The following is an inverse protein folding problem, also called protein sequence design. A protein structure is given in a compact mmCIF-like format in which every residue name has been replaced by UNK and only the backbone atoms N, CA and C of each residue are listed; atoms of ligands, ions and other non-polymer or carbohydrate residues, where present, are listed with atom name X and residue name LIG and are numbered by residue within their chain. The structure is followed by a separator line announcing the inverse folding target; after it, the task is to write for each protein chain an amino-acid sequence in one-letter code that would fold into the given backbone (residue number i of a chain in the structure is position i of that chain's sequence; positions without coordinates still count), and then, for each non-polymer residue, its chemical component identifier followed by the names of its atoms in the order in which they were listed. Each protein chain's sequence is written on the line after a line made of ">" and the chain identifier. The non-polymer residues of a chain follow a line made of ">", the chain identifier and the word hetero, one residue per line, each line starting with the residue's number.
data_IF_856999245717
#
_entry.id   IF_856999245717
#
_cell.length_a   1.000
_cell.length_b   1.000
_cell.length_c   1.000
_cell.angle_alpha   90.00
_cell.angle_beta   90.00
_cell.angle_gamma   90.00
#
_symmetry.space_group_name_H-M   'P 1'
#
loop_
_entity.id
_entity.type
_entity.pdbx_description
1 polymer ?
#
# COMPACT_ATOMS: atom_id res chain seq x y z
N UNK A 1 -25.56 -57.43 88.28
CA UNK A 1 -25.35 -57.09 86.87
C UNK A 1 -25.26 -56.28 86.66
N UNK A 2 -24.46 -55.23 86.20
CA UNK A 2 -24.05 -54.25 85.61
C UNK A 2 -23.93 -54.39 84.16
N UNK A 3 -24.42 -53.33 83.59
CA UNK A 3 -24.67 -53.44 82.20
C UNK A 3 -24.12 -51.75 81.92
N UNK A 4 -22.55 -51.91 81.27
CA UNK A 4 -21.97 -50.94 80.87
C UNK A 4 -22.33 -50.66 79.38
N UNK A 5 -23.28 -50.01 79.07
CA UNK A 5 -23.45 -49.22 77.90
C UNK A 5 -22.20 -48.64 76.99
N UNK A 6 -21.15 -48.41 76.45
CA UNK A 6 -20.34 -48.15 75.90
C UNK A 6 -20.92 -47.16 74.49
N UNK A 7 -21.00 -45.75 75.30
CA UNK A 7 -21.20 -44.75 74.52
C UNK A 7 -20.43 -44.45 73.83
N UNK A 8 -19.99 -44.84 72.09
CA UNK A 8 -19.28 -44.63 70.87
C UNK A 8 -19.48 -43.17 70.68
N UNK A 9 -19.06 -42.33 71.37
CA UNK A 9 -18.83 -40.70 70.36
C UNK A 9 -18.47 -40.51 69.38
N UNK A 10 -19.57 -40.41 68.42
CA UNK A 10 -18.79 -39.79 67.06
C UNK A 10 -17.98 -38.70 67.05
N UNK A 11 -16.40 -38.95 67.09
CA UNK A 11 -16.01 -37.30 66.48
C UNK A 11 -15.87 -37.03 65.36
N UNK A 12 -16.58 -35.88 64.85
CA UNK A 12 -16.60 -35.62 63.31
C UNK A 12 -15.25 -35.11 62.82
N UNK A 13 -14.50 -35.96 61.82
CA UNK A 13 -13.52 -35.81 61.66
C UNK A 13 -13.33 -34.49 60.49
N UNK A 14 -12.59 -33.41 61.66
CA UNK A 14 -12.43 -32.34 60.61
C UNK A 14 -11.35 -32.07 59.68
N UNK A 15 -12.37 -32.47 58.52
CA UNK A 15 -11.53 -32.22 56.61
C UNK A 15 -11.38 -31.20 56.63
N UNK A 16 -9.85 -31.22 56.91
CA UNK A 16 -9.70 -29.72 56.07
C UNK A 16 -9.81 -29.14 55.03
N UNK A 17 -10.06 -27.86 54.90
CA UNK A 17 -10.59 -27.19 53.62
C UNK A 17 -10.46 -27.34 52.70
N UNK A 18 -8.95 -27.61 52.31
CA UNK A 18 -8.23 -28.37 51.18
C UNK A 18 -8.52 -29.49 50.63
N UNK A 19 -9.33 -30.47 51.65
CA UNK A 19 -9.59 -31.85 51.49
C UNK A 19 -11.51 -31.72 50.02
N UNK A 20 -12.09 -30.49 50.87
CA UNK A 20 -13.70 -29.98 50.43
C UNK A 20 -13.21 -29.32 49.01
N UNK A 21 -12.27 -28.66 48.87
CA UNK A 21 -12.24 -27.71 47.79
C UNK A 21 -11.26 -27.68 47.13
N UNK A 22 -10.93 -29.33 46.98
CA UNK A 22 -9.56 -29.68 46.13
C UNK A 22 -9.64 -29.24 44.66
N UNK A 23 -10.89 -29.59 43.91
CA UNK A 23 -11.25 -29.44 42.70
C UNK A 23 -10.98 -27.69 42.44
N UNK A 24 -11.50 -26.89 43.08
CA UNK A 24 -11.85 -25.56 42.93
C UNK A 24 -10.20 -24.93 42.85
N UNK A 25 -9.20 -25.69 44.21
CA UNK A 25 -8.20 -24.83 44.21
C UNK A 25 -7.32 -25.38 42.91
N UNK A 26 -7.40 -26.31 42.23
CA UNK A 26 -7.10 -26.95 41.67
C UNK A 26 -6.90 -26.38 40.12
N UNK A 27 -8.34 -25.72 39.85
CA UNK A 27 -8.55 -24.73 38.40
C UNK A 27 -8.29 -23.29 38.70
N UNK A 28 -8.29 -22.99 40.30
CA UNK A 28 -7.37 -21.76 40.46
C UNK A 28 -6.04 -21.48 40.26
N UNK A 29 -5.60 -22.71 40.60
CA UNK A 29 -3.96 -22.89 39.85
C UNK A 29 -3.87 -22.94 38.85
N UNK A 30 -4.52 -23.65 37.74
CA UNK A 30 -4.06 -23.67 36.32
C UNK A 30 -4.85 -22.50 35.88
N UNK A 31 -5.60 -21.58 36.39
CA UNK A 31 -6.12 -20.43 35.83
C UNK A 31 -4.91 -19.47 36.01
N UNK A 32 -4.08 -19.08 36.90
CA UNK A 32 -2.78 -18.42 37.46
C UNK A 32 -2.00 -18.98 36.49
N UNK A 33 -1.45 -20.20 35.87
CA UNK A 33 -0.99 -20.26 35.50
C UNK A 33 -0.76 -20.15 34.00
N UNK A 34 -2.08 -20.20 33.02
CA UNK A 34 -2.67 -19.49 31.93
C UNK A 34 -2.18 -18.28 32.50
N UNK A 35 -2.87 -17.60 33.00
CA UNK A 35 -2.22 -15.95 33.23
C UNK A 35 -1.03 -15.78 33.36
N UNK A 36 -0.07 -16.32 33.51
CA UNK A 36 1.32 -16.62 33.93
C UNK A 36 1.88 -16.60 32.66
N UNK A 37 1.94 -17.66 31.95
CA UNK A 37 1.65 -18.05 30.14
C UNK A 37 1.43 -16.75 29.68
N UNK A 38 0.33 -15.74 29.31
CA UNK A 38 -0.03 -14.69 28.70
C UNK A 38 1.24 -13.79 29.35
N UNK A 39 1.71 -13.70 29.99
CA UNK A 39 2.71 -12.88 30.24
C UNK A 39 3.74 -12.22 28.89
N UNK A 40 4.55 -13.09 28.60
CA UNK A 40 5.32 -12.77 27.29
C UNK A 40 4.58 -12.09 26.12
N UNK A 41 3.59 -12.37 25.94
CA UNK A 41 2.91 -12.03 24.81
C UNK A 41 3.33 -10.91 24.21
N UNK A 42 2.53 -9.83 25.06
CA UNK A 42 2.66 -8.39 24.86
C UNK A 42 4.02 -7.97 24.47
N UNK A 43 5.18 -8.38 25.28
CA UNK A 43 6.43 -8.11 25.13
C UNK A 43 6.96 -8.96 23.36
N UNK A 44 6.29 -9.70 23.37
CA UNK A 44 6.86 -10.37 21.72
C UNK A 44 6.28 -9.41 20.90
N UNK A 45 4.77 -9.05 20.75
CA UNK A 45 3.98 -8.02 20.31
C UNK A 45 4.95 -6.54 19.83
N UNK A 46 5.26 -6.38 20.94
CA UNK A 46 5.86 -4.75 20.81
C UNK A 46 7.41 -5.02 20.14
N UNK A 47 8.04 -6.11 20.13
CA UNK A 47 9.16 -6.50 19.68
C UNK A 47 8.78 -6.55 17.94
N UNK A 48 7.76 -7.59 17.86
CA UNK A 48 7.36 -7.57 16.53
C UNK A 48 7.23 -6.18 15.62
N UNK A 49 6.50 -5.50 16.46
CA UNK A 49 6.32 -3.63 15.60
C UNK A 49 7.41 -3.24 15.55
N UNK A 50 8.01 -3.09 16.66
CA UNK A 50 9.29 -2.55 16.51
C UNK A 50 10.28 -2.54 15.18
N UNK A 51 10.86 -4.15 15.38
CA UNK A 51 11.18 -4.78 13.82
C UNK A 51 10.87 -3.95 12.51
N UNK A 52 9.20 -4.18 12.54
CA UNK A 52 8.45 -3.80 11.78
C UNK A 52 8.84 -2.57 11.23
N UNK A 53 8.79 -1.61 12.18
CA UNK A 53 8.64 0.05 12.22
C UNK A 53 10.36 -0.05 11.71
N UNK A 54 11.34 -0.53 12.17
CA UNK A 54 12.74 -0.25 11.98
C UNK A 54 12.78 -0.91 10.55
N UNK A 55 12.20 -1.97 9.55
CA UNK A 55 12.40 -2.52 8.58
C UNK A 55 11.61 -1.09 7.59
N UNK A 56 10.48 -0.48 7.87
CA UNK A 56 9.51 0.38 7.21
C UNK A 56 10.91 1.68 7.27
N UNK A 57 11.57 1.64 8.65
CA UNK A 57 12.14 3.07 8.00
C UNK A 57 14.06 2.75 7.30
N UNK A 58 14.34 1.46 7.28
CA UNK A 58 15.25 1.49 6.24
C UNK A 58 14.78 0.96 4.57
N UNK A 59 13.73 0.75 4.44
CA UNK A 59 13.20 0.48 2.91
C UNK A 59 12.95 2.01 2.74
N UNK A 60 12.63 2.68 3.90
CA UNK A 60 12.22 4.42 3.03
C UNK A 60 13.60 5.20 3.09
N UNK A 61 14.27 4.64 3.74
CA UNK A 61 15.76 5.21 3.69
C UNK A 61 16.72 4.88 1.94
N UNK A 62 16.46 3.76 2.05
CA UNK A 62 17.24 3.06 0.61
C UNK A 62 16.13 3.57 -0.38
N UNK A 63 15.18 3.65 -0.29
CA UNK A 63 14.08 4.37 -1.56
C UNK A 63 14.41 6.00 -1.45
N UNK A 64 14.65 6.76 -0.29
CA UNK A 64 14.90 7.94 -0.45
C UNK A 64 16.45 8.55 -1.30
N UNK A 65 17.12 7.58 -1.36
CA UNK A 65 18.84 7.48 -1.82
C UNK A 65 18.42 6.91 -3.20
N UNK A 66 17.35 5.82 -3.61
CA UNK A 66 17.43 5.49 -5.19
C UNK A 66 16.59 6.13 -5.88
N UNK A 67 15.20 6.39 -5.49
CA UNK A 67 14.20 7.21 -6.47
C UNK A 67 12.81 6.03 -5.10
N UNK A 68 11.84 7.16 -5.06
CA UNK A 68 10.62 6.51 -3.93
C UNK A 68 9.85 5.73 -5.40
N UNK A 69 8.42 6.16 -4.40
CA UNK A 69 7.62 5.40 -5.33
C UNK A 69 7.08 6.05 -6.50
N UNK A 70 6.90 5.41 -7.73
CA UNK A 70 6.74 6.19 -8.80
C UNK A 70 5.32 6.10 -9.65
N UNK A 71 4.56 7.20 -9.39
CA UNK A 71 3.42 7.31 -10.29
C UNK A 71 3.66 7.97 -11.51
N UNK A 72 2.92 7.92 -12.87
CA UNK A 72 3.39 8.34 -14.18
C UNK A 72 1.49 9.41 -14.42
N UNK A 73 2.56 10.48 -15.03
CA UNK A 73 1.02 11.96 -15.31
C UNK A 73 0.79 12.57 -16.48
N UNK A 74 0.17 12.21 -17.00
CA UNK A 74 0.14 12.79 -18.39
C UNK A 74 0.90 11.52 -19.67
N UNK A 75 0.90 12.14 -20.61
CA UNK A 75 1.24 13.67 -20.96
C UNK A 75 -0.48 13.99 -21.55
N UNK A 76 -0.09 15.73 -21.00
CA UNK A 76 -1.24 16.47 -21.26
C UNK A 76 -0.91 17.63 -21.62
N UNK A 77 -2.23 18.21 -22.29
CA UNK A 77 -1.70 19.59 -23.51
C UNK A 77 -2.04 20.47 -22.33
N UNK A 78 -1.30 21.58 -21.77
CA UNK A 78 -1.38 23.10 -20.67
C UNK A 78 -1.79 24.09 -22.03
N UNK A 79 -3.10 24.73 -22.14
CA UNK A 79 -3.17 25.79 -22.55
C UNK A 79 -3.89 26.88 -21.31
N UNK A 80 -3.08 27.98 -21.55
CA UNK A 80 -3.35 29.31 -21.05
C UNK A 80 -3.85 30.38 -21.74
N UNK A 81 -4.58 30.63 -21.25
CA UNK A 81 -5.77 31.52 -22.18
C UNK A 81 -6.31 32.92 -21.14
N UNK A 82 -6.28 34.05 -21.53
CA UNK A 82 -7.23 34.91 -21.28
C UNK A 82 -8.84 34.71 -20.75
N UNK A 83 -9.02 34.50 -19.81
CA UNK A 83 -10.50 34.84 -19.27
C UNK A 83 -11.06 36.56 -19.01
N UNK A 84 -12.06 36.56 -19.13
CA UNK A 84 -12.80 38.18 -18.29
C UNK A 84 -13.44 37.41 -17.11
N UNK A 85 -12.69 37.90 -16.30
CA UNK A 85 -13.45 36.82 -14.84
C UNK A 85 -14.29 38.51 -14.17
N UNK A 86 -15.48 38.09 -13.20
CA UNK A 86 -16.03 39.31 -12.53
C UNK A 86 -15.46 39.43 -10.85
N UNK A 87 -14.94 40.40 -10.68
CA UNK A 87 -14.10 40.59 -9.31
C UNK A 87 -15.16 40.54 -8.11
N UNK A 88 -15.95 40.30 -8.40
CA UNK A 88 -17.66 40.51 -7.49
C UNK A 88 -18.20 41.98 -7.05
N UNK A 89 -17.39 42.56 -7.87
CA UNK A 89 -17.85 44.15 -7.22
C UNK A 89 -18.33 44.67 -8.68
N UNK A 90 -18.77 43.84 -9.36
CA UNK A 90 -19.49 44.33 -10.77
C UNK A 90 -17.93 44.99 -11.94
N UNK A 91 -16.94 44.87 -11.84
CA UNK A 91 -15.95 45.43 -12.48
C UNK A 91 -14.88 43.80 -13.40
N UNK A 92 -15.34 43.62 -14.87
CA UNK A 92 -14.62 42.60 -15.28
C UNK A 92 -13.07 43.15 -15.52
N UNK A 93 -12.58 42.20 -15.09
CA UNK A 93 -10.82 42.03 -15.21
C UNK A 93 -10.31 40.78 -15.52
N UNK A 94 -9.36 40.92 -16.51
CA UNK A 94 -8.89 39.78 -17.44
C UNK A 94 -8.05 39.12 -16.29
N UNK A 95 -8.34 37.84 -16.67
CA UNK A 95 -6.93 37.00 -15.81
C UNK A 95 -6.98 35.60 -16.40
N UNK A 96 -5.36 35.17 -15.92
CA UNK A 96 -4.91 34.21 -16.62
C UNK A 96 -5.90 32.86 -16.36
N UNK A 97 -6.15 32.09 -17.17
CA UNK A 97 -6.49 30.60 -16.44
C UNK A 97 -5.79 29.81 -17.61
N UNK A 98 -5.73 28.43 -16.65
CA UNK A 98 -4.76 27.16 -17.17
C UNK A 98 -6.07 26.38 -17.35
N UNK A 99 -6.06 25.49 -18.36
CA UNK A 99 -6.51 24.01 -18.48
C UNK A 99 -5.94 23.43 -19.47
N UNK A 100 -6.41 21.99 -18.53
CA UNK A 100 -5.55 20.53 -19.20
C UNK A 100 -6.06 19.77 -19.72
N UNK A 101 -5.66 19.44 -20.81
CA UNK A 101 -6.42 18.66 -22.15
C UNK A 101 -5.88 17.07 -21.94
N UNK A 102 -6.81 16.06 -21.55
CA UNK A 102 -6.35 14.80 -22.04
C UNK A 102 -5.90 14.22 -23.16
N UNK A 103 -5.25 12.83 -23.41
CA UNK A 103 -5.40 12.35 -24.85
C UNK A 103 -6.62 11.45 -25.15
N UNK A 104 -6.79 11.37 -26.43
CA UNK A 104 -7.46 10.65 -26.45
C UNK A 104 -7.24 8.88 -26.46
N UNK A 105 -5.89 8.79 -26.84
CA UNK A 105 -5.40 7.53 -26.63
C UNK A 105 -4.07 7.22 -25.81
N UNK A 106 -4.09 6.55 -24.80
CA UNK A 106 -2.46 6.73 -24.24
C UNK A 106 -2.24 5.10 -24.26
N UNK A 107 -1.47 4.81 -24.68
CA UNK A 107 -0.42 3.18 -25.19
C UNK A 107 0.81 3.51 -24.22
N UNK A 108 1.11 2.92 -23.40
CA UNK A 108 2.53 2.76 -22.40
C UNK A 108 2.89 1.32 -22.88
N UNK A 109 3.92 1.02 -23.01
CA UNK A 109 4.84 -0.72 -23.20
C UNK A 109 6.30 -0.42 -22.62
N UNK A 110 6.50 -1.17 -22.01
CA UNK A 110 7.84 -1.75 -21.35
C UNK A 110 8.12 -2.10 -20.29
N UNK A 111 9.35 -2.28 -19.87
CA UNK A 111 10.14 -3.07 -19.21
C UNK A 111 10.41 -2.87 -18.17
N UNK A 112 10.20 -3.70 -16.95
CA UNK A 112 10.24 -2.87 -15.30
C UNK A 112 11.61 -4.20 -14.68
N UNK A 113 12.93 -3.94 -14.61
CA UNK A 113 13.71 -4.64 -14.03
C UNK A 113 13.93 -4.37 -12.49
N UNK A 114 13.29 -5.74 -12.02
CA UNK A 114 13.39 -5.02 -10.33
C UNK A 114 14.42 -5.96 -9.56
N UNK A 115 15.01 -5.66 -8.45
CA UNK A 115 16.10 -5.90 -8.04
C UNK A 115 16.38 -5.46 -6.64
N UNK A 116 16.73 -6.64 -5.79
CA UNK A 116 16.94 -6.29 -4.35
C UNK A 116 17.58 -5.51 -3.79
N UNK A 117 17.93 -4.33 -3.21
CA UNK A 117 18.92 -3.50 -2.00
C UNK A 117 18.70 -4.04 -1.02
N UNK A 118 19.60 -4.33 0.02
CA UNK A 118 19.53 -4.76 1.02
C UNK A 118 20.83 -3.69 1.75
N UNK A 119 20.34 -3.60 3.12
CA UNK A 119 21.14 -2.66 4.40
C UNK A 119 20.85 -3.15 5.40
N UNK A 120 21.87 -4.07 6.11
CA UNK A 120 21.97 -5.23 7.33
C UNK A 120 20.65 -6.00 6.93
N UNK A 121 19.77 -6.59 7.63
CA UNK A 121 19.02 -7.32 7.81
C UNK A 121 17.62 -7.51 6.86
N UNK A 122 17.98 -5.81 6.11
CA UNK A 122 16.37 -5.51 5.40
C UNK A 122 16.51 -5.61 4.33
N UNK A 123 15.58 -5.62 3.57
CA UNK A 123 15.84 -5.48 2.00
C UNK A 123 14.40 -4.35 1.53
N UNK A 124 14.64 -3.92 0.07
CA UNK A 124 13.93 -3.20 -0.63
C UNK A 124 13.76 -3.35 -1.25
N UNK A 125 12.62 -3.96 -2.47
CA UNK A 125 12.65 -3.26 -3.82
C UNK A 125 12.99 -2.64 -4.77
N UNK A 126 13.94 -2.45 -5.57
CA UNK A 126 14.06 -1.22 -6.41
C UNK A 126 14.23 -1.35 -7.61
N UNK A 127 13.73 -0.61 -8.20
CA UNK A 127 14.07 -1.09 -10.03
C UNK A 127 14.26 -0.06 -10.86
N UNK A 128 14.60 -0.33 -12.23
CA UNK A 128 15.03 0.62 -13.37
C UNK A 128 13.83 0.07 -14.26
N UNK A 129 13.69 1.03 -15.36
CA UNK A 129 12.04 0.85 -15.96
C UNK A 129 12.63 1.53 -17.58
N UNK A 130 12.35 1.05 -18.48
CA UNK A 130 12.37 1.63 -20.08
C UNK A 130 10.93 1.54 -20.27
N UNK A 131 10.28 2.41 -20.68
CA UNK A 131 8.74 2.67 -20.89
C UNK A 131 8.65 3.67 -22.08
N UNK A 132 7.71 3.27 -23.23
CA UNK A 132 7.75 3.96 -24.45
C UNK A 132 5.72 4.37 -24.12
N UNK A 133 6.07 5.70 -24.02
CA UNK A 133 4.67 6.42 -23.78
C UNK A 133 4.38 6.99 -25.33
N UNK A 134 2.85 6.35 -25.57
CA UNK A 134 2.21 7.19 -27.03
C UNK A 134 0.99 7.41 -26.72
N UNK A 135 0.97 8.67 -27.15
CA UNK A 135 -0.54 9.33 -26.90
C UNK A 135 -0.84 9.75 -27.83
N UNK A 136 -2.05 10.23 -28.84
CA UNK A 136 -2.97 11.11 -29.11
C UNK A 136 -4.10 11.59 -28.80
N UNK A 137 -3.78 13.34 -29.38
CA UNK A 137 -5.07 14.06 -28.64
C UNK A 137 -5.66 14.30 -30.03
N UNK A 138 -6.58 15.17 -30.23
CA UNK A 138 -7.57 15.84 -30.82
C UNK A 138 -6.95 17.02 -31.68
N UNK A 139 -7.14 17.03 -32.82
CA UNK A 139 -6.87 18.41 -33.65
C UNK A 139 -6.98 19.64 -32.76
N UNK A 140 -6.00 20.42 -32.58
CA UNK A 140 -5.88 21.53 -31.70
C UNK A 140 -7.25 22.35 -31.91
N UNK A 141 -7.97 22.39 -32.80
CA UNK A 141 -9.47 23.39 -33.00
C UNK A 141 -10.21 22.40 -32.17
N UNK A 142 -10.39 21.29 -32.35
CA UNK A 142 -11.47 20.46 -31.71
C UNK A 142 -11.42 20.72 -29.94
N UNK A 143 -9.55 20.47 -29.20
CA UNK A 143 -9.45 20.61 -28.31
C UNK A 143 -9.90 22.00 -27.74
N UNK A 144 -9.59 22.95 -28.10
CA UNK A 144 -9.74 24.26 -28.44
C UNK A 144 -11.67 24.77 -28.01
N UNK A 145 -12.38 23.99 -29.10
CA UNK A 145 -13.37 23.93 -28.97
C UNK A 145 -14.20 23.02 -27.75
N UNK A 146 -14.05 22.15 -27.11
CA UNK A 146 -13.58 21.22 -25.93
C UNK A 146 -14.09 22.00 -24.86
N UNK A 147 -13.17 22.87 -24.76
CA UNK A 147 -12.47 23.59 -23.47
C UNK A 147 -12.82 24.77 -23.74
N UNK A 148 -14.05 25.27 -24.22
CA UNK A 148 -14.92 26.54 -24.56
C UNK A 148 -13.96 27.48 -24.52
N UNK A 149 -12.57 27.85 -25.29
CA UNK A 149 -11.63 28.52 -25.25
C UNK A 149 -11.42 28.92 -26.90
N UNK A 150 -11.65 30.13 -26.91
CA UNK A 150 -11.53 31.12 -28.14
C UNK A 150 -9.98 31.05 -28.61
N UNK A 151 -9.47 30.94 -29.64
CA UNK A 151 -8.04 30.95 -29.94
C UNK A 151 -6.84 32.55 -29.93
N UNK A 152 -7.92 33.34 -30.13
CA UNK A 152 -7.85 34.62 -29.97
C UNK A 152 -7.23 34.76 -28.62
N UNK A 153 -7.74 34.02 -27.24
CA UNK A 153 -7.71 34.86 -26.30
C UNK A 153 -6.51 33.68 -25.47
N UNK A 154 -5.74 32.77 -26.52
CA UNK A 154 -4.92 31.93 -26.19
C UNK A 154 -3.00 32.74 -25.35
N UNK A 155 -3.11 32.55 -24.83
CA UNK A 155 -1.49 32.74 -24.85
C UNK A 155 -0.50 31.84 -25.01
N UNK A 156 -0.63 30.74 -24.03
CA UNK A 156 0.77 29.91 -24.54
C UNK A 156 -0.04 28.33 -24.79
N UNK A 157 0.84 27.55 -25.39
CA UNK A 157 0.00 25.88 -25.33
C UNK A 157 1.55 25.48 -24.80
N UNK A 158 0.96 24.58 -24.32
CA UNK A 158 2.76 23.90 -23.60
C UNK A 158 2.44 21.98 -23.78
N UNK A 159 2.83 20.96 -23.49
CA UNK A 159 3.07 19.77 -23.64
C UNK A 159 3.59 19.55 -21.95
N UNK A 160 2.63 19.19 -21.26
CA UNK A 160 3.14 18.73 -19.55
C UNK A 160 3.06 17.24 -19.57
N UNK A 161 3.94 16.56 -18.68
CA UNK A 161 4.44 15.31 -18.39
C UNK A 161 5.32 15.34 -17.15
N UNK A 162 4.85 14.33 -16.10
CA UNK A 162 5.60 14.29 -14.70
C UNK A 162 5.68 13.26 -14.13
N UNK A 163 6.38 12.81 -13.54
CA UNK A 163 6.19 11.45 -12.08
C UNK A 163 6.67 12.14 -11.16
N UNK A 164 6.08 11.23 -9.77
CA UNK A 164 5.87 11.67 -8.30
C UNK A 164 7.02 12.13 -7.86
N UNK A 165 8.54 10.95 -8.08
CA UNK A 165 9.85 11.75 -7.43
C UNK A 165 10.72 11.82 -9.23
N UNK A 166 11.33 13.04 -8.63
CA UNK A 166 12.38 13.53 -10.15
C UNK A 166 13.46 12.68 -10.05
N UNK A 167 13.63 11.89 -8.41
CA UNK A 167 15.54 11.40 -8.19
C UNK A 167 15.07 9.73 -9.17
N UNK A 168 13.72 9.96 -9.52
CA UNK A 168 13.81 8.69 -11.07
C UNK A 168 14.12 8.88 -12.50
N UNK A 169 14.14 10.27 -12.59
CA UNK A 169 14.99 10.44 -14.02
C UNK A 169 16.23 10.04 -14.07
N UNK A 170 16.50 9.09 -15.04
CA UNK A 170 17.67 8.91 -15.62
C UNK A 170 18.28 9.63 -16.56
N UNK A 171 17.74 10.41 -17.37
CA UNK A 171 17.69 11.35 -18.70
C UNK A 171 16.77 12.47 -19.23
N UNK A 172 17.06 13.03 -19.69
CA UNK A 172 16.21 14.12 -20.21
C UNK A 172 15.06 13.74 -20.82
N UNK A 173 14.17 14.06 -20.29
CA UNK A 173 12.49 13.71 -20.89
C UNK A 173 12.64 14.34 -22.38
N UNK A 174 12.21 13.54 -23.64
CA UNK A 174 12.10 14.07 -24.93
C UNK A 174 11.06 13.56 -25.42
N UNK A 175 10.19 14.86 -25.54
CA UNK A 175 8.73 14.45 -26.24
C UNK A 175 9.36 14.60 -27.94
N UNK A 176 8.49 13.68 -28.56
CA UNK A 176 8.72 13.49 -29.83
C UNK A 176 7.47 13.56 -30.56
N UNK A 177 7.75 14.24 -31.61
CA UNK A 177 6.10 14.62 -32.50
C UNK A 177 6.53 15.09 -33.68
N UNK A 178 6.01 14.08 -34.99
CA UNK A 178 6.65 14.94 -36.43
C UNK A 178 7.72 15.07 -36.88
N UNK A 179 8.78 13.97 -36.34
CA UNK A 179 10.25 13.83 -36.43
C UNK A 179 11.00 15.23 -35.64
N UNK A 180 10.46 15.67 -34.74
CA UNK A 180 10.94 16.99 -33.61
C UNK A 180 11.07 16.55 -32.47
N UNK A 181 11.91 17.31 -32.27
CA UNK A 181 12.48 16.56 -30.50
C UNK A 181 11.80 18.12 -29.56
N UNK A 182 11.17 17.88 -28.61
CA UNK A 182 10.50 18.53 -27.65
C UNK A 182 11.36 18.41 -25.90
N UNK A 183 12.64 18.82 -25.64
CA UNK A 183 12.77 18.71 -24.35
C UNK A 183 11.95 19.41 -23.39
N UNK A 184 11.65 18.31 -22.40
CA UNK A 184 10.93 18.52 -21.17
C UNK A 184 11.49 19.50 -20.31
N UNK A 185 11.35 20.71 -20.13
CA UNK A 185 12.20 21.40 -18.88
C UNK A 185 11.18 21.32 -17.33
N UNK A 186 11.93 21.52 -15.73
CA UNK A 186 11.56 21.93 -15.17
C UNK A 186 10.16 22.75 -14.86
N UNK A 187 9.47 22.36 -14.68
CA UNK A 187 8.02 24.07 -14.69
C UNK A 187 7.83 23.58 -12.74
N UNK A 188 7.70 24.90 -12.78
CA UNK A 188 7.48 25.46 -10.92
C UNK A 188 5.85 24.93 -10.99
N UNK A 189 5.55 24.04 -11.32
CA UNK A 189 3.83 23.77 -11.21
C UNK A 189 4.34 22.65 -9.89
N UNK A 190 4.31 23.18 -8.70
CA UNK A 190 4.02 22.10 -7.85
C UNK A 190 2.39 22.00 -7.57
N UNK A 191 1.78 20.40 -8.53
CA UNK A 191 1.02 20.20 -8.21
C UNK A 191 1.00 19.17 -6.75
N UNK A 192 -0.56 19.52 -6.05
CA UNK A 192 -0.33 19.00 -5.00
C UNK A 192 -1.26 17.32 -4.89
N UNK A 193 -0.77 16.67 -4.91
CA UNK A 193 -1.54 14.99 -4.49
C UNK A 193 -1.72 14.93 -3.16
N UNK A 194 -2.81 14.98 -3.37
CA UNK A 194 -3.33 14.18 -1.24
C UNK A 194 -3.51 12.52 -1.82
N UNK A 195 -2.43 12.28 -0.90
CA UNK A 195 -2.54 10.60 -0.99
C UNK A 195 -3.44 10.57 0.56
N UNK A 196 -4.50 10.00 0.29
CA UNK A 196 -5.07 9.40 1.81
C UNK A 196 -4.41 8.47 2.49
N UNK A 197 -4.38 8.76 3.34
CA UNK A 197 -3.96 7.30 4.69
C UNK A 197 -4.50 6.00 3.99
N UNK A 198 -3.79 5.20 4.40
CA UNK A 198 -4.35 3.84 3.78
C UNK A 198 -5.30 3.84 5.43
N UNK A 199 -6.67 2.86 5.20
CA UNK A 199 -7.45 2.68 5.83
C UNK A 199 -6.67 1.73 6.54
N UNK A 200 -5.94 1.33 7.94
CA UNK A 200 -5.81 0.04 8.43
C UNK A 200 -6.90 -0.25 8.90
N UNK A 201 -7.59 -1.57 8.73
CA UNK A 201 -8.71 -2.17 9.51
C UNK A 201 -8.16 -2.98 10.66
N UNK A 202 -7.91 -2.87 11.31
CA UNK A 202 -7.25 -3.54 12.74
C UNK A 202 -8.82 -4.14 13.43
N UNK A 203 -8.96 -5.32 13.59
CA UNK A 203 -9.74 -6.45 14.10
C UNK A 203 -11.81 -6.01 13.83
N UNK A 204 -11.67 -5.62 12.41
CA UNK A 204 -12.93 -5.38 11.67
C UNK A 204 -13.59 -4.28 12.29
N UNK A 205 -13.34 -3.24 13.06
CA UNK A 205 -13.37 -1.94 13.30
C UNK A 205 -12.61 -1.26 12.22
N UNK A 206 -13.44 -0.18 11.73
CA UNK A 206 -12.86 1.07 10.97
C UNK A 206 -12.44 1.93 12.24
N UNK A 207 -10.82 1.84 12.58
CA UNK A 207 -10.57 2.84 13.94
C UNK A 207 -10.13 3.80 12.98
N UNK A 208 -11.39 4.72 12.91
CA UNK A 208 -10.97 5.79 12.65
C UNK A 208 -9.70 6.75 13.50
N UNK A 209 -8.64 6.70 13.18
CA UNK A 209 -7.89 7.49 13.73
C UNK A 209 -7.40 8.57 12.87
N UNK A 210 -8.13 9.49 12.50
CA UNK A 210 -8.04 10.62 11.21
C UNK A 210 -6.79 11.43 11.74
N UNK A 211 -5.72 10.91 11.58
CA UNK A 211 -4.69 11.41 11.85
C UNK A 211 -4.62 11.48 9.85
N UNK A 212 -5.32 13.17 9.71
CA UNK A 212 -5.56 13.50 8.61
C UNK A 212 -4.16 14.84 8.35
N UNK A 213 -3.41 13.92 8.57
CA UNK A 213 -2.16 14.69 7.80
C UNK A 213 -2.07 14.30 5.99
N UNK A 214 -3.21 15.12 5.16
CA UNK A 214 -2.77 14.91 3.61
C UNK A 214 -1.39 15.15 3.40
N UNK A 215 -0.58 14.17 3.20
CA UNK A 215 0.38 13.78 2.79
C UNK A 215 0.32 14.28 1.20
N UNK A 216 0.67 15.42 1.04
CA UNK A 216 0.72 16.75 0.18
C UNK A 216 1.95 15.93 -0.70
N UNK A 217 2.23 15.31 -1.80
CA UNK A 217 3.66 14.79 -2.35
C UNK A 217 3.47 15.86 -3.42
N UNK A 218 4.05 16.82 -3.49
CA UNK A 218 4.42 17.56 -4.96
C UNK A 218 4.65 17.09 -5.99
N UNK A 219 4.14 16.57 -7.19
CA UNK A 219 4.48 16.12 -8.69
C UNK A 219 5.17 16.86 -8.83
N UNK A 220 6.26 16.92 -9.71
CA UNK A 220 7.02 17.76 -10.44
C UNK A 220 7.25 17.26 -11.67
N UNK A 221 6.51 18.56 -12.57
CA UNK A 221 5.68 18.64 -13.54
C UNK A 221 6.76 19.31 -14.62
N UNK A 222 6.77 18.39 -15.70
CA UNK A 222 7.83 19.27 -16.66
C UNK A 222 7.02 19.60 -17.60
N UNK A 223 7.68 20.86 -18.65
CA UNK A 223 6.63 21.21 -19.53
C UNK A 223 7.47 21.68 -20.61
N UNK A 224 6.91 21.82 -21.97
CA UNK A 224 7.53 22.34 -23.02
C UNK A 224 6.42 22.97 -23.80
N UNK A 225 6.50 24.50 -24.07
CA UNK A 225 5.85 25.13 -24.74
C UNK A 225 5.87 24.65 -26.29
N UNK A 226 4.69 24.93 -26.78
CA UNK A 226 4.91 24.43 -27.95
C UNK A 226 3.98 24.90 -29.13
N UNK A 227 4.07 25.25 -30.21
CA UNK A 227 3.27 26.17 -31.46
C UNK A 227 2.81 24.74 -31.78
N UNK A 228 1.51 25.33 -31.72
CA UNK A 228 0.17 24.52 -32.30
C UNK A 228 0.09 23.82 -33.87
N UNK A 229 0.65 25.09 -34.85
CA UNK A 229 0.70 24.90 -36.20
C UNK A 229 2.15 23.75 -36.37
N UNK A 230 2.90 23.34 -35.98
CA UNK A 230 4.21 22.45 -36.46
C UNK A 230 3.93 21.48 -35.14
N UNK A 231 3.08 21.40 -34.04
CA UNK A 231 2.90 20.01 -33.43
C UNK A 231 2.35 19.25 -34.35
N UNK A 232 2.47 17.95 -34.04
CA UNK A 232 1.63 16.97 -34.60
C UNK A 232 0.87 16.17 -33.39
N UNK A 233 -0.82 16.66 -32.92
CA UNK A 233 -1.40 16.08 -31.82
C UNK A 233 -1.59 14.83 -32.10
N UNK A 234 -1.55 13.99 -32.96
CA UNK A 234 -1.99 12.78 -33.28
C UNK A 234 -0.66 11.79 -33.27
N UNK A 235 0.65 12.34 -32.92
CA UNK A 235 1.88 11.57 -32.69
C UNK A 235 2.98 12.16 -31.83
N UNK A 236 2.62 11.68 -30.29
CA UNK A 236 3.15 12.27 -29.55
C UNK A 236 3.86 11.21 -28.69
N UNK A 237 5.19 10.63 -28.76
CA UNK A 237 5.79 9.90 -28.12
C UNK A 237 7.15 10.13 -26.70
N UNK A 238 6.78 9.56 -25.93
CA UNK A 238 8.47 9.86 -24.89
C UNK A 238 8.51 8.16 -24.61
N UNK A 239 10.00 8.39 -24.54
CA UNK A 239 10.59 7.52 -24.42
C UNK A 239 11.66 7.55 -22.98
N UNK A 240 10.79 7.06 -21.90
CA UNK A 240 11.18 7.10 -20.61
C UNK A 240 12.24 6.20 -19.84
N UNK A 241 12.94 6.73 -19.50
CA UNK A 241 13.91 5.68 -18.57
C UNK A 241 13.99 6.29 -17.08
N UNK A 242 13.54 5.60 -16.03
CA UNK A 242 13.35 6.42 -14.97
C UNK A 242 13.86 4.92 -13.58
N UNK A 243 13.88 5.49 -12.67
CA UNK A 243 14.39 4.45 -11.51
C UNK A 243 12.96 4.59 -10.23
N UNK A 244 12.68 3.77 -9.72
CA UNK A 244 11.24 3.56 -8.44
C UNK A 244 11.73 2.47 -7.61
N UNK A 245 10.90 2.44 -6.61
CA UNK A 245 11.27 1.50 -5.51
C UNK A 245 10.02 0.98 -5.41
N UNK A 246 9.48 0.25 -5.05
CA UNK A 246 8.08 -0.74 -3.85
C UNK A 246 6.94 -0.80 -5.13
N UNK A 247 6.71 0.47 -6.23
CA UNK A 247 5.24 0.24 -6.45
C UNK A 247 5.74 1.37 -8.01
N UNK A 248 5.06 1.22 -8.99
CA UNK A 248 4.60 2.09 -10.23
C UNK A 248 3.49 2.17 -10.69
N UNK A 249 2.87 3.31 -10.20
CA UNK A 249 1.22 3.72 -10.87
C UNK A 249 1.52 4.74 -12.03
N UNK A 250 0.15 4.28 -12.43
CA UNK A 250 0.28 5.24 -13.87
C UNK A 250 -1.33 6.12 -13.47
N UNK A 251 -1.50 7.05 -13.91
CA UNK A 251 -2.91 8.01 -13.92
C UNK A 251 -3.56 7.99 -15.26
N UNK A 252 -4.75 6.81 -15.82
CA UNK A 252 -4.94 7.08 -16.96
C UNK A 252 -5.62 8.59 -17.62
N UNK A 253 -4.53 9.55 -18.33
CA UNK A 253 -4.64 10.36 -19.02
C UNK A 253 -5.48 10.56 -20.13
N UNK A 254 -5.96 9.40 -20.41
CA UNK A 254 -6.83 9.36 -21.68
C UNK A 254 -8.22 8.61 -21.86
N UNK A 255 -8.68 8.78 -23.09
CA UNK A 255 -9.98 8.66 -22.61
C UNK A 255 -9.82 6.95 -23.31
N UNK A 256 -8.61 6.52 -23.83
CA UNK A 256 -8.61 4.71 -23.90
C UNK A 256 -6.94 5.05 -23.75
N UNK A 257 -6.54 4.31 -22.81
CA UNK A 257 -5.48 3.69 -21.83
C UNK A 257 -5.34 2.35 -22.01
N UNK A 258 -4.04 2.43 -22.63
CA UNK A 258 -3.68 1.01 -22.54
C UNK A 258 -2.37 1.22 -22.07
N UNK A 259 -2.18 -0.39 -21.76
CA UNK A 259 -0.58 -0.62 -20.74
C UNK A 259 -0.55 -2.04 -20.55
N UNK A 260 0.86 -2.28 -21.11
CA UNK A 260 1.44 -3.19 -21.05
C UNK A 260 2.77 -3.50 -20.78
N UNK A 261 3.57 -4.31 -19.54
CA UNK A 261 4.12 -4.41 -18.60
C UNK A 261 4.91 -5.62 -18.42
N UNK A 262 6.24 -5.60 -18.59
CA UNK A 262 6.47 -6.66 -18.41
C UNK A 262 8.24 -6.50 -17.33
N UNK A 263 7.66 -7.51 -16.49
CA UNK A 263 8.70 -7.67 -14.89
C UNK A 263 9.36 -8.93 -14.91
N UNK A 264 10.44 -8.44 -14.55
CA UNK A 264 11.14 -10.04 -13.94
C UNK A 264 10.87 -10.39 -12.36
N UNK A 265 9.56 -9.57 -11.71
CA UNK A 265 9.19 -10.01 -10.39
C UNK A 265 8.01 -10.88 -11.11
N UNK A 266 7.91 -11.76 -9.82
CA UNK A 266 6.90 -12.95 -9.79
C UNK A 266 5.47 -12.07 -8.99
N UNK A 267 5.75 -12.00 -7.70
CA UNK A 267 5.28 -11.93 -6.75
C UNK A 267 4.67 -10.17 -6.61
N UNK A 268 3.07 -9.76 -7.74
CA UNK A 268 2.22 -8.23 -8.04
C UNK A 268 1.22 -8.73 -6.73
N UNK A 269 1.40 -7.09 -6.45
CA UNK A 269 0.40 -6.91 -6.20
C UNK A 269 -0.71 -5.65 -7.03
N UNK A 270 -2.09 -5.92 -6.96
CA UNK A 270 -2.25 -4.54 -7.96
C UNK A 270 -3.36 -3.54 -7.31
N UNK A 271 -2.23 -1.89 -7.48
CA UNK A 271 -3.01 -1.27 -6.67
C UNK A 271 -3.86 0.00 -7.42
N UNK A 272 -4.66 0.78 -6.71
CA UNK A 272 -5.36 1.28 -7.31
C UNK A 272 -6.39 0.89 -7.59
N UNK A 273 -7.66 1.57 -8.48
CA UNK A 273 -9.14 1.52 -8.67
C UNK A 273 -9.05 0.68 -10.32
N UNK A 274 -8.13 -0.21 -10.72
CA UNK A 274 -8.22 -0.65 -12.04
C UNK A 274 -7.66 -2.11 -11.88
N UNK A 275 -8.01 -3.20 -12.53
CA UNK A 275 -7.41 -4.53 -12.15
C UNK A 275 -6.50 -4.69 -13.61
N UNK A 276 -6.10 -5.17 -13.84
CA UNK A 276 -5.46 -5.94 -15.24
C UNK A 276 -6.47 -6.56 -15.45
N UNK A 277 -6.76 -6.66 -17.16
CA UNK A 277 -7.74 -7.71 -17.66
C UNK A 277 -7.64 -8.93 -17.75
N UNK A 278 -6.20 -9.74 -17.71
CA UNK A 278 -5.93 -10.68 -17.43
C UNK A 278 -5.42 -10.78 -16.47
N UNK A 279 -5.21 -12.60 -15.93
CA UNK A 279 -4.29 -12.76 -14.80
C UNK A 279 -3.02 -12.56 -15.46
N UNK A 280 -1.68 -12.33 -14.53
CA UNK A 280 -0.15 -12.21 -15.14
C UNK A 280 0.35 -13.00 -15.54
N UNK A 281 0.76 -13.61 -16.91
CA UNK A 281 1.03 -14.72 -17.35
C UNK A 281 2.55 -14.44 -17.60
N UNK A 282 2.97 -15.15 -16.74
CA UNK A 282 4.99 -15.78 -16.63
C UNK A 282 5.02 -16.44 -17.55
N UNK A 283 6.24 -15.78 -18.58
CA UNK A 283 6.54 -16.69 -19.33
C UNK A 283 8.12 -16.51 -19.72
N UNK A 284 9.25 -17.09 -19.94
CA UNK A 284 10.30 -17.41 -19.56
C UNK A 284 11.09 -16.41 -18.39
N UNK A 285 10.28 -16.37 -17.29
CA UNK A 285 10.95 -15.84 -16.41
C UNK A 285 10.53 -14.42 -16.00
N UNK A 286 9.39 -13.65 -17.03
CA UNK A 286 9.13 -12.34 -17.03
C UNK A 286 7.70 -12.69 -16.77
N UNK A 287 7.11 -11.77 -16.02
CA UNK A 287 5.33 -11.37 -16.02
C UNK A 287 5.04 -10.61 -16.53
N UNK A 288 4.09 -10.68 -17.58
CA UNK A 288 3.42 -9.23 -18.18
C UNK A 288 2.26 -9.17 -17.83
N UNK A 289 2.14 -7.96 -17.24
CA UNK A 289 0.49 -7.68 -16.91
C UNK A 289 -0.17 -6.39 -18.21
N UNK A 290 -1.25 -6.36 -18.11
CA UNK A 290 -2.38 -5.06 -18.86
C UNK A 290 -3.04 -4.86 -18.45
N UNK A 291 -3.15 -3.77 -18.62
CA UNK A 291 -4.78 -2.61 -18.58
C UNK A 291 -4.99 -2.28 -20.16
N UNK A 292 -6.29 -2.27 -19.56
CA UNK A 292 -7.21 -1.83 -20.65
C UNK A 292 -8.72 -1.07 -20.50
N UNK A 293 -8.15 0.24 -20.20
CA UNK A 293 -9.41 1.15 -19.85
C UNK A 293 -9.93 1.87 -20.48
N UNK A 294 -11.21 2.75 -21.04
CA UNK A 294 -12.15 3.11 -20.63
C UNK A 294 -12.86 4.27 -20.04
N UNK A 295 -12.40 5.39 -20.29
CA UNK A 295 -12.86 6.40 -19.67
C UNK A 295 -13.82 7.75 -20.32
N UNK A 296 -15.42 7.47 -20.16
CA UNK A 296 -15.77 8.32 -21.01
C UNK A 296 -15.34 10.27 -20.74
N UNK A 297 -14.98 10.84 -19.88
CA UNK A 297 -15.03 11.87 -19.09
C UNK A 297 -13.29 11.71 -18.17
N UNK A 298 -12.13 11.43 -19.16
CA UNK A 298 -10.93 11.18 -18.22
C UNK A 298 -10.23 12.61 -17.77
N UNK A 299 -10.60 13.51 -16.93
CA UNK A 299 -9.93 14.29 -16.16
C UNK A 299 -10.16 15.65 -16.85
N UNK A 300 -10.98 15.65 -17.94
CA UNK A 300 -11.29 16.76 -18.60
C UNK A 300 -12.33 18.08 -18.21
N UNK A 301 -11.47 18.90 -18.49
CA UNK A 301 -11.88 20.55 -18.12
C UNK A 301 -12.15 20.62 -16.33
N UNK A 302 -11.31 19.71 -15.81
CA UNK A 302 -10.78 20.25 -14.49
C UNK A 302 -9.80 20.60 -14.02
N UNK A 303 -10.18 22.19 -13.63
CA UNK A 303 -9.03 22.85 -13.60
C UNK A 303 -7.87 22.03 -12.36
N UNK A 304 -6.68 22.09 -12.43
CA UNK A 304 -6.17 21.55 -11.81
C UNK A 304 -6.03 22.42 -10.46
N UNK A 305 -7.25 22.90 -9.80
CA UNK A 305 -7.01 23.57 -8.49
C UNK A 305 -7.16 22.66 -7.83
N UNK A 306 -7.40 22.06 -7.76
CA UNK A 306 -7.82 20.80 -7.05
C UNK A 306 -7.63 19.75 -7.16
N UNK A 307 -6.04 19.27 -7.10
CA UNK A 307 -5.52 18.09 -7.80
C UNK A 307 -5.45 16.97 -6.97
N UNK A 308 -6.31 17.11 -5.72
CA UNK A 308 -6.77 16.40 -4.58
C UNK A 308 -6.68 15.09 -4.67
N UNK A 309 -7.60 14.69 -6.15
CA UNK A 309 -7.99 14.01 -6.43
C UNK A 309 -7.41 12.30 -7.46
N UNK A 310 -6.11 12.88 -7.74
CA UNK A 310 -5.53 12.12 -8.51
C UNK A 310 -5.02 10.75 -8.47
N UNK A 311 -5.24 10.68 -7.30
CA UNK A 311 -4.65 9.65 -6.23
C UNK A 311 -5.91 8.26 -6.70
N UNK A 312 -7.05 8.81 -6.65
CA UNK A 312 -8.38 7.71 -6.76
C UNK A 312 -8.60 7.26 -7.97
N UNK A 313 -7.62 7.62 -9.13
CA UNK A 313 -7.96 7.23 -10.38
C UNK A 313 -6.31 6.68 -11.14
N UNK A 314 -5.34 6.23 -10.30
CA UNK A 314 -4.40 5.97 -10.44
C UNK A 314 -3.99 4.04 -10.55
N UNK A 315 -4.09 3.40 -10.96
CA UNK A 315 -3.25 2.31 -11.19
C UNK A 315 -2.31 1.40 -11.57
N UNK A 316 -1.89 0.40 -11.19
CA UNK A 316 -0.25 -0.15 -11.23
C UNK A 316 -0.15 -1.18 -10.56
N UNK A 317 1.10 -1.63 -10.07
CA UNK A 317 1.43 -3.08 -9.48
C UNK A 317 2.74 -2.38 -8.53
N UNK A 318 2.73 -3.26 -7.06
CA UNK A 318 3.36 -2.80 -6.18
C UNK A 318 4.25 -4.47 -6.35
N UNK A 319 5.20 -4.41 -5.90
CA UNK A 319 6.10 -5.63 -6.24
C UNK A 319 6.12 -5.84 -4.56
N UNK A 320 5.54 -6.76 -4.19
CA UNK A 320 5.54 -7.74 -3.01
C UNK A 320 6.43 -8.43 -2.81
N UNK A 321 7.40 -8.04 -1.66
CA UNK A 321 8.64 -8.81 -1.02
C UNK A 321 7.48 -9.76 -0.15
N UNK A 322 7.37 -11.58 -0.65
CA UNK A 322 6.45 -12.12 -0.12
C UNK A 322 6.95 -13.08 1.44
N UNK A 323 8.24 -12.46 1.81
CA UNK A 323 8.78 -13.09 2.92
C UNK A 323 8.38 -12.16 3.84
N UNK A 324 7.48 -11.47 4.15
CA UNK A 324 7.35 -11.03 5.27
C UNK A 324 6.66 -11.96 6.93
N UNK A 325 7.63 -12.62 6.97
CA UNK A 325 7.92 -13.01 8.27
C UNK A 325 6.96 -12.42 9.69
N UNK A 326 7.02 -11.26 9.38
CA UNK A 326 6.61 -10.25 10.30
C UNK A 326 5.28 -10.70 10.83
N UNK A 327 3.93 -10.88 9.37
CA UNK A 327 2.71 -10.67 9.45
C UNK A 327 2.46 -12.17 9.93
N UNK A 328 3.39 -13.45 9.72
CA UNK A 328 2.97 -14.48 9.91
C UNK A 328 3.11 -14.49 11.51
N UNK A 329 4.68 -13.89 11.62
CA UNK A 329 4.58 -14.32 13.38
C UNK A 329 3.59 -13.36 14.21
N UNK A 330 3.08 -12.28 13.97
CA UNK A 330 2.32 -11.44 14.44
C UNK A 330 0.78 -12.35 14.85
N UNK A 331 0.53 -12.73 13.64
CA UNK A 331 -0.77 -13.75 13.01
C UNK A 331 -0.90 -14.60 14.60
N UNK A 332 0.33 -15.77 14.58
CA UNK A 332 0.78 -16.48 15.18
C UNK A 332 0.72 -16.50 17.14
N UNK A 333 1.30 -15.48 17.04
CA UNK A 333 1.33 -14.85 18.34
C UNK A 333 -0.20 -14.29 19.27
N UNK A 334 -0.72 -13.93 18.15
CA UNK A 334 -2.13 -13.01 18.60
C UNK A 334 -3.44 -14.38 18.63
N UNK A 335 -3.34 -15.52 17.60
CA UNK A 335 -3.47 -16.53 18.37
C UNK A 335 -3.10 -17.22 19.27
N UNK A 336 -1.60 -17.74 19.74
CA UNK A 336 -1.30 -17.74 20.72
C UNK A 336 -2.25 -17.85 22.25
N UNK A 337 -2.80 -17.38 22.68
CA UNK A 337 -3.75 -17.05 23.35
C UNK A 337 -4.62 -18.56 23.90
N UNK A 338 -5.67 -18.29 22.28
CA UNK A 338 -6.26 -19.34 21.98
C UNK A 338 -5.83 -20.72 22.25
N UNK A 339 -4.55 -20.86 21.71
CA UNK A 339 -4.31 -22.14 21.83
C UNK A 339 -3.68 -22.67 23.39
N UNK A 340 -3.47 -21.42 24.13
CA UNK A 340 -3.00 -21.69 25.10
C UNK A 340 -4.09 -22.08 26.26
N UNK A 341 -5.15 -21.20 25.96
CA UNK A 341 -7.01 -21.18 26.82
C UNK A 341 -6.98 -22.55 26.75
N UNK A 342 -7.41 -22.98 25.28
CA UNK A 342 -8.01 -24.12 24.77
C UNK A 342 -6.84 -25.41 25.35
N UNK A 343 -5.65 -25.84 24.89
CA UNK A 343 -5.50 -26.71 25.66
C UNK A 343 -5.04 -26.90 27.20
N UNK A 344 -5.29 -26.14 27.87
CA UNK A 344 -5.22 -26.03 29.37
C UNK A 344 -6.88 -26.48 30.13
N UNK A 345 -7.75 -25.70 29.12
CA UNK A 345 -8.89 -26.16 29.54
C UNK A 345 -9.22 -27.73 29.01
N UNK A 346 -9.13 -28.50 27.75
CA UNK A 346 -8.87 -29.97 27.71
C UNK A 346 -8.37 -30.56 28.63
N UNK A 347 -7.18 -30.30 29.23
CA UNK A 347 -6.23 -30.80 30.11
C UNK A 347 -7.01 -30.62 31.49
N UNK A 348 -7.87 -29.30 32.12
CA UNK A 348 -8.50 -29.48 32.90
C UNK A 348 -9.49 -30.51 32.86
N UNK A 349 -10.66 -30.93 31.84
CA UNK A 349 -11.60 -31.64 31.78
C UNK A 349 -10.67 -33.06 31.75
N UNK A 350 -9.54 -33.24 31.16
CA UNK A 350 -9.63 -34.84 31.31
C UNK A 350 -8.75 -34.76 32.62
N UNK A 351 -8.74 -34.02 34.07
CA UNK A 351 -8.01 -34.14 34.96
C UNK A 351 -10.06 -34.21 36.06
N UNK A 352 -10.96 -33.47 35.17
CA UNK A 352 -11.61 -33.83 35.95
C UNK A 352 -12.59 -34.98 35.27
N UNK A 353 -12.01 -35.27 34.73
CA UNK A 353 -12.79 -36.60 34.06
C UNK A 353 -11.73 -37.67 34.56
N UNK A 354 -10.54 -37.39 34.58
CA UNK A 354 -9.87 -38.47 35.30
C UNK A 354 -9.61 -38.57 36.85
N UNK A 355 -9.75 -38.11 37.11
CA UNK A 355 -9.38 -37.76 38.38
C UNK A 355 -8.81 -38.76 39.27
N UNK A 356 -8.37 -39.08 38.22
CA UNK A 356 -7.42 -40.15 38.91
C UNK A 356 -5.87 -40.55 38.53
N UNK A 357 -5.78 -39.83 37.08
CA UNK A 357 -4.40 -40.03 36.34
C UNK A 357 -3.91 -38.54 36.39
N UNK A 358 -2.23 -38.87 37.53
CA UNK A 358 -1.38 -38.25 38.03
C UNK A 358 -0.94 -37.02 37.63
N UNK A 359 -0.92 -36.02 37.95
CA UNK A 359 -0.34 -34.67 37.89
C UNK A 359 0.91 -34.31 37.25
N UNK A 360 1.57 -35.52 38.03
CA UNK A 360 3.07 -35.21 37.54
C UNK A 360 3.44 -35.35 35.70
N UNK A 361 2.76 -36.21 35.17
CA UNK A 361 2.77 -36.34 34.02
C UNK A 361 2.03 -35.70 32.90
N UNK A 362 0.92 -34.48 33.06
CA UNK A 362 0.66 -33.57 32.98
C UNK A 362 1.62 -32.17 32.29
N UNK A 363 2.01 -32.27 34.02
CA UNK A 363 3.00 -30.68 33.90
C UNK A 363 4.73 -30.85 32.97
N UNK A 364 4.76 -32.44 32.56
CA UNK A 364 6.15 -32.70 31.72
C UNK A 364 5.73 -32.37 30.24
N UNK A 365 4.41 -32.86 30.18
CA UNK A 365 3.96 -32.67 28.77
C UNK A 365 3.54 -30.95 28.53
N UNK A 366 3.14 -30.18 29.28
CA UNK A 366 2.89 -29.22 28.74
C UNK A 366 4.10 -28.08 29.02
N UNK A 367 4.99 -28.57 29.70
CA UNK A 367 6.50 -27.68 29.57
C UNK A 367 6.94 -27.88 28.41
N UNK A 368 7.28 -29.42 27.71
CA UNK A 368 7.69 -29.72 26.42
C UNK A 368 6.85 -29.29 25.38
N UNK A 369 5.52 -28.85 25.52
CA UNK A 369 4.89 -28.04 24.52
C UNK A 369 5.04 -26.95 24.46
N UNK A 370 5.18 -26.39 25.70
CA UNK A 370 5.72 -24.48 25.65
C UNK A 370 7.20 -24.45 24.72
N UNK A 371 7.93 -25.43 25.30
CA UNK A 371 9.40 -25.32 24.78
C UNK A 371 9.28 -25.33 23.09
N UNK A 372 8.25 -26.38 22.69
CA UNK A 372 8.40 -26.34 21.34
C UNK A 372 7.95 -25.24 20.70
N UNK A 373 6.79 -24.28 21.22
CA UNK A 373 6.03 -23.25 20.11
C UNK A 373 7.39 -22.21 20.63
N UNK A 374 8.27 -22.10 21.63
CA UNK A 374 8.78 -21.36 21.39
C UNK A 374 9.83 -20.92 20.50
N UNK A 375 10.59 -22.74 20.74
CA UNK A 375 11.32 -22.77 19.65
C UNK A 375 11.34 -22.53 18.06
N UNK A 376 9.73 -23.10 17.83
CA UNK A 376 9.32 -23.15 16.33
C UNK A 376 9.24 -21.63 16.18
N UNK A 377 9.19 -20.44 17.38
CA UNK A 377 8.83 -19.08 16.74
C UNK A 377 9.77 -18.15 16.51
N UNK A 378 10.77 -18.90 17.27
CA UNK A 378 12.16 -18.33 17.11
C UNK A 378 13.00 -18.64 16.34
N UNK A 379 12.74 -20.18 15.70
CA UNK A 379 13.66 -20.54 14.25
C UNK A 379 12.97 -20.12 13.04
N UNK A 380 12.09 -19.55 13.21
CA UNK A 380 10.84 -18.40 11.94
C UNK A 380 11.47 -16.78 11.87
#
# INVERSE_FOLDING_TARGET
>A
MENNDLKNEYQPENQSVYSQNKTMIKGFLVCLLVLGLLIPIPFILNLIEERQGNKEKVITEISDKWSGKQTIYGPFIEVTYMENVNDGQGKVVKQQVKKYISANDLNINGTIDTQLKSRSIYEAVVYNSKLNINSKFKNYSDMLNEVEVSAENVVSTKIVFGISDSKGYENKVIVQSNNKNYPLNMDNITSTITIQPEVRVENGEYLEQVSTTKKVMPVQMMSQKIDPSTFDFNQVSINLVMKGSQMLNIIPSAINTKVDLATNWKDLKYDGNFLPNSDPETKNGKTNVKWSIYQQNPLQGQIWQDASNFSDYSFGVNFLQMNDHYDKTYRSTKYAILFIGLTFVAFFFIEXXXXTICVSWICNLCQFCVIVIVVRIFRI
#
